data_IF_792130184348
#
_entry.id   IF_792130184348
#
_cell.length_a   1.000
_cell.length_b   1.000
_cell.length_c   1.000
_cell.angle_alpha   90.00
_cell.angle_beta   90.00
_cell.angle_gamma   90.00
#
_symmetry.space_group_name_H-M   'P 1'
#
loop_
_entity.id
_entity.type
_entity.pdbx_description
1 polymer ?
2 non-polymer ?
3 non-polymer ?
4 water ?
#
# COMPACT_ATOMS: atom_id res chain seq x y z
N UNK A 4 -8.85 -24.07 18.36
CA UNK A 4 -9.20 -22.75 17.70
C UNK A 4 -8.64 -22.72 16.28
N UNK A 5 -9.52 -22.61 15.25
CA UNK A 5 -9.06 -22.67 13.86
C UNK A 5 -8.29 -21.39 13.52
N UNK A 6 -7.35 -21.47 12.60
CA UNK A 6 -6.63 -20.29 12.11
C UNK A 6 -7.52 -19.55 11.11
N UNK A 7 -7.52 -18.21 11.09
CA UNK A 7 -8.39 -17.49 10.18
C UNK A 7 -7.94 -17.62 8.73
N UNK A 8 -8.90 -17.47 7.83
CA UNK A 8 -8.71 -17.45 6.36
C UNK A 8 -8.76 -16.00 5.88
N UNK A 9 -9.33 -15.11 6.71
CA UNK A 9 -9.49 -13.68 6.40
C UNK A 9 -9.42 -12.86 7.69
N UNK A 10 -8.88 -11.64 7.59
CA UNK A 10 -8.85 -10.68 8.71
C UNK A 10 -9.37 -9.35 8.17
N UNK A 11 -9.74 -8.48 9.08
CA UNK A 11 -10.10 -7.09 8.70
C UNK A 11 -9.02 -6.18 9.24
N UNK A 12 -8.67 -5.21 8.39
CA UNK A 12 -7.55 -4.27 8.67
C UNK A 12 -8.14 -2.88 8.55
N UNK A 13 -7.93 -2.08 9.57
CA UNK A 13 -8.24 -0.64 9.58
C UNK A 13 -6.96 0.13 9.25
N UNK A 14 -7.05 1.01 8.27
CA UNK A 14 -5.99 1.97 7.90
C UNK A 14 -6.53 3.37 8.19
N UNK A 15 -5.80 4.16 8.97
CA UNK A 15 -6.13 5.56 9.21
C UNK A 15 -5.00 6.45 8.79
N UNK A 16 -5.30 7.58 8.17
CA UNK A 16 -4.29 8.61 7.88
C UNK A 16 -4.87 9.94 8.35
N UNK A 17 -4.09 10.67 9.14
CA UNK A 17 -4.50 12.00 9.62
C UNK A 17 -3.30 12.90 9.71
N UNK A 18 -3.34 14.02 8.98
CA UNK A 18 -2.39 15.14 9.19
C UNK A 18 -3.01 16.03 10.27
N UNK A 19 -2.39 15.99 11.45
CA UNK A 19 -2.91 16.60 12.69
C UNK A 19 -2.64 18.10 12.74
N UNK A 20 -1.88 18.66 11.80
CA UNK A 20 -1.64 20.13 11.73
C UNK A 20 -0.98 20.63 13.00
N UNK A 21 -0.15 19.79 13.63
CA UNK A 21 0.69 20.14 14.80
C UNK A 21 -0.19 20.57 15.99
N UNK A 22 -1.44 20.09 16.04
CA UNK A 22 -2.38 20.42 17.12
C UNK A 22 -2.78 19.13 17.81
N UNK A 23 -3.00 19.15 19.15
CA UNK A 23 -3.51 18.00 19.86
C UNK A 23 -4.88 17.61 19.32
N UNK A 24 -5.24 16.31 19.38
CA UNK A 24 -6.56 15.90 18.93
C UNK A 24 -7.62 16.33 19.93
N UNK A 25 -8.92 16.31 19.54
CA UNK A 25 -9.99 16.55 20.50
C UNK A 25 -10.19 15.33 21.41
N UNK A 26 -11.09 15.44 22.40
CA UNK A 26 -11.17 14.40 23.44
C UNK A 26 -11.75 13.11 22.84
N UNK A 27 -12.55 13.20 21.79
CA UNK A 27 -13.18 12.00 21.18
C UNK A 27 -12.83 11.87 19.69
N UNK A 28 -12.22 10.75 19.30
CA UNK A 28 -11.85 10.52 17.87
C UNK A 28 -12.38 9.15 17.42
N UNK A 29 -13.32 8.59 18.16
CA UNK A 29 -13.86 7.23 17.89
C UNK A 29 -14.51 7.11 16.51
N UNK A 30 -15.08 8.20 15.98
CA UNK A 30 -15.71 8.23 14.63
C UNK A 30 -14.70 7.76 13.58
N UNK A 31 -13.42 8.09 13.76
CA UNK A 31 -12.34 7.69 12.84
C UNK A 31 -12.27 6.15 12.77
N UNK A 32 -12.14 5.51 13.92
CA UNK A 32 -11.91 4.05 14.03
C UNK A 32 -13.19 3.31 13.66
N UNK A 33 -14.32 3.99 13.72
CA UNK A 33 -15.64 3.42 13.32
C UNK A 33 -15.97 3.64 11.85
N UNK A 34 -15.12 4.32 11.09
CA UNK A 34 -15.39 4.59 9.65
C UNK A 34 -16.75 5.30 9.48
N UNK A 35 -16.96 6.35 10.28
CA UNK A 35 -18.20 7.19 10.26
C UNK A 35 -17.85 8.57 9.70
N UNK A 36 -18.73 9.11 8.86
CA UNK A 36 -18.57 10.47 8.32
C UNK A 36 -19.07 10.47 6.93
N UNK A 37 -18.23 10.92 5.99
CA UNK A 37 -18.55 10.99 4.54
C UNK A 37 -17.87 9.85 3.80
N UNK A 38 -18.39 9.51 2.62
CA UNK A 38 -17.80 8.53 1.73
C UNK A 38 -18.43 7.18 1.89
N UNK A 39 -17.63 6.13 1.72
CA UNK A 39 -18.04 4.71 1.89
C UNK A 39 -17.83 4.35 3.37
N UNK A 40 -18.91 4.38 4.15
CA UNK A 40 -18.85 4.25 5.62
C UNK A 40 -19.21 2.83 6.02
N UNK A 41 -18.84 2.47 7.23
CA UNK A 41 -19.07 1.15 7.81
C UNK A 41 -20.49 1.10 8.41
N UNK A 42 -21.13 -0.06 8.29
CA UNK A 42 -22.50 -0.26 8.80
C UNK A 42 -22.49 -0.13 10.33
N UNK A 43 -23.49 0.56 10.87
CA UNK A 43 -23.66 0.70 12.36
C UNK A 43 -23.65 -0.65 13.06
N UNK A 44 -24.18 -1.69 12.43
CA UNK A 44 -24.33 -3.05 13.00
C UNK A 44 -22.95 -3.65 13.30
N UNK A 45 -21.86 -3.06 12.75
CA UNK A 45 -20.48 -3.55 12.94
C UNK A 45 -19.72 -2.81 14.04
N UNK A 46 -20.32 -1.79 14.64
CA UNK A 46 -19.60 -0.84 15.53
C UNK A 46 -18.89 -1.54 16.69
N UNK A 47 -19.47 -2.62 17.24
CA UNK A 47 -18.79 -3.28 18.38
C UNK A 47 -17.77 -4.32 17.93
N UNK A 48 -17.71 -4.61 16.62
CA UNK A 48 -16.84 -5.70 16.10
C UNK A 48 -15.44 -5.10 15.92
N UNK A 49 -14.40 -5.58 16.62
CA UNK A 49 -13.07 -5.01 16.46
C UNK A 49 -12.51 -5.48 15.13
N UNK A 50 -11.77 -4.63 14.45
CA UNK A 50 -10.84 -5.07 13.39
C UNK A 50 -9.74 -5.89 14.05
N UNK A 51 -9.14 -6.76 13.24
CA UNK A 51 -8.01 -7.60 13.68
C UNK A 51 -6.79 -6.73 13.92
N UNK A 52 -6.53 -5.81 12.99
CA UNK A 52 -5.30 -4.97 12.98
C UNK A 52 -5.78 -3.54 12.70
N UNK A 53 -5.28 -2.57 13.48
CA UNK A 53 -5.45 -1.12 13.25
C UNK A 53 -4.08 -0.54 12.96
N UNK A 54 -3.96 0.14 11.82
CA UNK A 54 -2.70 0.80 11.41
C UNK A 54 -3.02 2.28 11.29
N UNK A 55 -2.33 3.09 12.10
CA UNK A 55 -2.64 4.54 12.28
C UNK A 55 -1.45 5.37 11.81
N UNK A 56 -1.60 6.07 10.68
CA UNK A 56 -0.56 6.95 10.13
C UNK A 56 -0.90 8.37 10.48
N UNK A 57 0.03 9.09 11.07
CA UNK A 57 -0.16 10.53 11.31
C UNK A 57 0.98 11.31 10.65
N UNK A 58 0.66 12.57 10.37
CA UNK A 58 1.61 13.56 9.82
C UNK A 58 1.41 14.84 10.63
N UNK A 59 2.48 15.62 10.78
CA UNK A 59 2.42 16.85 11.61
C UNK A 59 1.87 16.49 13.01
N UNK A 60 2.31 15.35 13.55
CA UNK A 60 1.82 14.80 14.83
C UNK A 60 2.62 15.48 15.94
N UNK A 61 1.99 16.28 16.82
CA UNK A 61 2.72 17.00 17.87
C UNK A 61 2.96 16.15 19.15
N UNK A 62 2.37 14.97 19.22
CA UNK A 62 2.32 14.16 20.44
C UNK A 62 3.60 13.32 20.57
N UNK A 63 3.95 12.97 21.79
CA UNK A 63 4.93 11.88 22.04
C UNK A 63 4.27 10.55 21.64
N UNK A 64 5.09 9.54 21.39
CA UNK A 64 4.59 8.18 21.10
C UNK A 64 3.70 7.78 22.26
N UNK A 65 4.15 8.06 23.48
CA UNK A 65 3.39 7.65 24.68
C UNK A 65 2.03 8.34 24.68
N UNK A 66 2.00 9.65 24.45
CA UNK A 66 0.71 10.41 24.48
C UNK A 66 -0.25 9.81 23.44
N UNK A 67 0.24 9.50 22.24
CA UNK A 67 -0.64 9.03 21.15
C UNK A 67 -1.08 7.59 21.42
N UNK A 68 -0.18 6.72 21.87
CA UNK A 68 -0.56 5.34 22.25
C UNK A 68 -1.68 5.31 23.29
N UNK A 69 -1.59 6.19 24.30
CA UNK A 69 -2.61 6.37 25.37
C UNK A 69 -3.97 6.65 24.72
N UNK A 70 -4.02 7.67 23.86
CA UNK A 70 -5.28 8.07 23.18
C UNK A 70 -5.77 6.93 22.30
N UNK A 71 -4.89 6.31 21.51
CA UNK A 71 -5.36 5.24 20.60
C UNK A 71 -5.91 4.08 21.39
N UNK A 72 -5.15 3.54 22.33
CA UNK A 72 -5.59 2.32 23.04
C UNK A 72 -6.90 2.56 23.80
N UNK A 73 -7.01 3.70 24.49
CA UNK A 73 -8.24 4.08 25.24
C UNK A 73 -9.42 4.15 24.27
N UNK A 74 -9.24 4.79 23.12
CA UNK A 74 -10.28 4.98 22.07
C UNK A 74 -10.79 3.62 21.59
N UNK A 75 -9.90 2.67 21.31
CA UNK A 75 -10.32 1.33 20.84
C UNK A 75 -10.98 0.56 21.99
N UNK A 76 -10.46 0.68 23.22
CA UNK A 76 -11.08 0.02 24.39
C UNK A 76 -12.52 0.54 24.55
N UNK A 77 -12.73 1.84 24.45
CA UNK A 77 -14.08 2.44 24.59
C UNK A 77 -15.00 1.84 23.54
N UNK A 78 -14.54 1.71 22.29
CA UNK A 78 -15.37 1.22 21.15
C UNK A 78 -15.68 -0.27 21.34
N UNK A 79 -14.67 -1.07 21.64
CA UNK A 79 -14.71 -2.53 21.37
C UNK A 79 -14.73 -3.30 22.67
N UNK A 80 -14.33 -2.64 23.75
CA UNK A 80 -14.02 -3.29 25.06
C UNK A 80 -12.86 -4.27 24.94
N UNK A 81 -11.98 -4.13 23.93
CA UNK A 81 -10.75 -4.96 23.79
C UNK A 81 -9.56 -4.08 24.11
N UNK A 82 -8.59 -4.59 24.86
CA UNK A 82 -7.31 -3.92 25.10
C UNK A 82 -6.35 -4.37 24.02
N UNK A 83 -6.04 -3.50 23.07
CA UNK A 83 -5.20 -3.87 21.91
C UNK A 83 -3.73 -3.95 22.35
N UNK A 84 -3.00 -4.84 21.70
CA UNK A 84 -1.53 -4.97 21.86
C UNK A 84 -0.81 -4.08 20.85
N UNK A 85 0.29 -3.49 21.27
CA UNK A 85 1.12 -2.65 20.38
C UNK A 85 2.09 -3.53 19.62
N UNK A 86 1.92 -3.68 18.31
CA UNK A 86 2.80 -4.50 17.45
C UNK A 86 4.05 -3.68 17.15
N UNK A 87 3.86 -2.40 16.86
CA UNK A 87 4.97 -1.54 16.41
C UNK A 87 4.56 -0.08 16.46
N UNK A 88 5.56 0.76 16.66
CA UNK A 88 5.39 2.23 16.55
C UNK A 88 6.70 2.76 16.03
N UNK A 89 6.66 3.65 15.05
CA UNK A 89 7.89 4.23 14.49
C UNK A 89 7.61 5.66 14.06
N UNK A 90 8.47 6.59 14.46
CA UNK A 90 8.30 8.03 14.20
C UNK A 90 9.55 8.57 13.51
N UNK A 91 9.35 9.29 12.39
CA UNK A 91 10.40 10.11 11.73
C UNK A 91 9.89 11.55 11.80
N UNK A 92 10.56 12.37 12.61
CA UNK A 92 10.16 13.78 12.80
C UNK A 92 8.73 13.80 13.31
N UNK A 93 7.75 14.25 12.53
CA UNK A 93 6.34 14.34 12.99
C UNK A 93 5.48 13.38 12.17
N UNK A 94 6.13 12.41 11.51
CA UNK A 94 5.47 11.34 10.72
C UNK A 94 5.49 10.05 11.52
N UNK A 95 4.32 9.48 11.82
CA UNK A 95 4.28 8.35 12.74
C UNK A 95 3.38 7.23 12.24
N UNK A 96 3.80 6.02 12.51
CA UNK A 96 2.92 4.85 12.24
C UNK A 96 2.81 4.02 13.52
N UNK A 97 1.57 3.63 13.83
CA UNK A 97 1.22 2.75 14.98
C UNK A 97 0.48 1.53 14.46
N UNK A 98 0.94 0.33 14.84
CA UNK A 98 0.22 -0.93 14.53
C UNK A 98 -0.29 -1.54 15.83
N UNK A 99 -1.60 -1.70 15.94
CA UNK A 99 -2.28 -2.34 17.09
C UNK A 99 -2.99 -3.59 16.61
N UNK A 100 -3.00 -4.63 17.44
CA UNK A 100 -3.67 -5.89 17.07
C UNK A 100 -4.42 -6.49 18.24
N UNK A 101 -5.49 -7.23 17.94
CA UNK A 101 -6.24 -8.05 18.93
C UNK A 101 -5.23 -8.87 19.74
N UNK A 102 -5.41 -9.03 21.06
CA UNK A 102 -4.52 -9.87 21.84
C UNK A 102 -4.39 -11.30 21.33
N UNK A 103 -5.46 -11.86 20.79
CA UNK A 103 -5.45 -13.26 20.26
C UNK A 103 -4.47 -13.41 19.10
N UNK A 104 -4.00 -12.30 18.47
CA UNK A 104 -3.11 -12.35 17.30
C UNK A 104 -1.65 -12.26 17.69
N UNK A 105 -1.37 -12.08 18.98
CA UNK A 105 0.04 -11.94 19.42
C UNK A 105 0.92 -13.12 18.91
N UNK A 106 0.42 -14.35 19.02
CA UNK A 106 1.14 -15.60 18.67
C UNK A 106 1.22 -15.77 17.14
N UNK A 107 0.36 -15.07 16.40
CA UNK A 107 0.26 -15.19 14.91
C UNK A 107 1.19 -14.18 14.23
N UNK A 108 1.68 -13.20 14.99
CA UNK A 108 2.50 -12.10 14.42
C UNK A 108 3.99 -12.32 14.71
N UNK A 109 4.84 -12.19 13.69
CA UNK A 109 6.29 -12.39 13.86
C UNK A 109 7.02 -11.52 12.85
N UNK A 110 8.35 -11.50 12.91
CA UNK A 110 9.19 -10.83 11.89
C UNK A 110 8.76 -9.36 11.75
N UNK A 111 8.64 -8.66 12.87
CA UNK A 111 8.20 -7.24 12.84
C UNK A 111 9.40 -6.40 12.44
N UNK A 112 9.25 -5.61 11.38
CA UNK A 112 10.28 -4.68 10.86
C UNK A 112 9.71 -3.26 10.86
N UNK A 113 10.58 -2.27 11.09
CA UNK A 113 10.22 -0.83 11.02
C UNK A 113 11.33 -0.17 10.24
N UNK A 114 10.99 0.87 9.51
CA UNK A 114 12.04 1.66 8.81
C UNK A 114 11.45 3.01 8.47
N UNK A 115 12.33 3.89 8.04
CA UNK A 115 11.90 5.22 7.55
C UNK A 115 12.80 5.61 6.38
N UNK A 116 12.31 6.52 5.57
CA UNK A 116 13.07 7.15 4.47
C UNK A 116 12.84 8.65 4.59
N UNK A 117 13.92 9.42 4.56
CA UNK A 117 13.87 10.90 4.47
C UNK A 117 13.96 11.30 3.01
N UNK A 118 13.05 12.13 2.50
CA UNK A 118 13.07 12.52 1.08
C UNK A 118 13.73 13.89 0.90
N UNK A 119 14.27 14.15 -0.30
CA UNK A 119 14.83 15.47 -0.68
C UNK A 119 16.29 15.61 -0.27
N UNK A 120 16.95 16.69 -0.74
CA UNK A 120 18.40 16.95 -0.55
C UNK A 120 18.58 18.40 -0.10
N UNK A 121 19.32 18.63 1.00
CA UNK A 121 19.70 19.96 1.56
C UNK A 121 18.44 20.75 1.95
N UNK A 122 18.09 21.81 1.19
CA UNK A 122 16.79 22.53 1.23
C UNK A 122 15.66 21.59 1.64
N UNK A 123 15.46 20.54 0.83
CA UNK A 123 14.23 19.70 0.77
C UNK A 123 14.41 18.44 1.64
N UNK A 124 15.54 18.28 2.33
CA UNK A 124 15.71 17.31 3.47
C UNK A 124 15.47 18.06 4.79
N UNK A 125 14.48 17.62 5.57
CA UNK A 125 14.18 18.25 6.87
C UNK A 125 12.84 17.86 7.43
N UNK A 126 11.82 17.58 6.61
CA UNK A 126 10.57 17.12 7.29
C UNK A 126 9.63 16.14 6.55
N UNK A 127 9.89 15.86 5.27
CA UNK A 127 9.06 14.93 4.45
C UNK A 127 9.73 13.56 4.38
N UNK A 128 8.93 12.50 4.19
CA UNK A 128 9.45 11.16 4.06
C UNK A 128 8.39 10.17 4.43
N UNK A 129 8.80 9.00 4.89
CA UNK A 129 7.85 7.90 5.15
C UNK A 129 8.36 7.10 6.32
N UNK A 130 7.42 6.52 7.04
CA UNK A 130 7.69 5.44 8.00
C UNK A 130 6.95 4.20 7.53
N UNK A 131 7.44 3.03 7.95
CA UNK A 131 6.81 1.78 7.57
C UNK A 131 6.95 0.71 8.61
N UNK A 132 6.05 -0.26 8.52
CA UNK A 132 6.03 -1.46 9.40
C UNK A 132 5.73 -2.64 8.50
N UNK A 133 6.44 -3.73 8.70
CA UNK A 133 6.02 -5.04 8.14
C UNK A 133 5.99 -6.10 9.22
N UNK A 134 5.24 -7.16 8.92
CA UNK A 134 5.28 -8.37 9.75
C UNK A 134 4.61 -9.51 9.00
N UNK A 135 4.80 -10.70 9.55
CA UNK A 135 4.06 -11.89 9.16
C UNK A 135 2.87 -12.04 10.07
N UNK A 136 1.71 -12.31 9.49
CA UNK A 136 0.50 -12.78 10.16
C UNK A 136 0.31 -14.23 9.68
N UNK A 137 0.63 -15.20 10.51
CA UNK A 137 0.69 -16.61 10.08
C UNK A 137 1.48 -16.69 8.77
N UNK A 138 0.92 -17.25 7.69
CA UNK A 138 1.70 -17.47 6.45
C UNK A 138 1.66 -16.26 5.50
N UNK A 139 1.13 -15.14 5.96
CA UNK A 139 0.86 -13.97 5.09
C UNK A 139 1.74 -12.80 5.51
N UNK A 140 2.40 -12.17 4.55
CA UNK A 140 3.28 -10.99 4.81
C UNK A 140 2.47 -9.71 4.58
N UNK A 141 2.56 -8.78 5.51
CA UNK A 141 1.79 -7.51 5.46
C UNK A 141 2.79 -6.35 5.57
N UNK A 142 2.69 -5.39 4.66
CA UNK A 142 3.48 -4.14 4.74
C UNK A 142 2.57 -2.93 4.83
N UNK A 143 3.06 -1.90 5.51
CA UNK A 143 2.30 -0.66 5.75
C UNK A 143 3.26 0.51 5.65
N UNK A 144 2.91 1.46 4.80
CA UNK A 144 3.75 2.68 4.58
C UNK A 144 2.88 3.90 4.84
N UNK A 145 3.35 4.78 5.74
CA UNK A 145 2.75 6.11 5.97
C UNK A 145 3.74 7.15 5.46
N UNK A 146 3.40 7.87 4.40
CA UNK A 146 4.25 8.89 3.78
C UNK A 146 3.60 10.26 3.88
N UNK A 147 4.43 11.26 4.15
CA UNK A 147 4.13 12.70 4.02
C UNK A 147 4.97 13.22 2.86
N UNK A 148 4.36 13.46 1.71
CA UNK A 148 5.10 13.84 0.50
C UNK A 148 5.11 15.36 0.36
N UNK A 149 5.95 15.84 -0.54
CA UNK A 149 6.15 17.28 -0.79
C UNK A 149 4.80 17.97 -0.97
N UNK A 150 4.64 19.16 -0.39
CA UNK A 150 3.41 19.98 -0.49
C UNK A 150 3.47 20.90 -1.72
N UNK A 151 2.32 21.41 -2.10
CA UNK A 151 2.24 22.51 -3.07
C UNK A 151 1.68 22.01 -4.36
N UNK A 152 0.69 22.71 -4.91
CA UNK A 152 0.03 22.31 -6.16
C UNK A 152 1.01 22.11 -7.32
N UNK A 153 2.11 22.87 -7.31
CA UNK A 153 3.09 22.98 -8.41
C UNK A 153 4.08 21.80 -8.40
N UNK A 154 4.06 20.96 -7.36
CA UNK A 154 5.15 19.98 -7.09
C UNK A 154 4.73 18.52 -7.24
N UNK A 155 3.88 18.21 -8.20
CA UNK A 155 3.44 16.80 -8.37
C UNK A 155 4.65 15.96 -8.81
N UNK A 156 5.56 16.51 -9.59
CA UNK A 156 6.75 15.73 -10.00
C UNK A 156 7.61 15.37 -8.78
N UNK A 157 7.80 16.34 -7.87
CA UNK A 157 8.54 16.12 -6.59
C UNK A 157 7.88 14.97 -5.82
N UNK A 158 6.55 15.02 -5.70
CA UNK A 158 5.83 13.95 -4.98
C UNK A 158 6.16 12.59 -5.64
N UNK A 159 6.16 12.52 -6.96
CA UNK A 159 6.40 11.25 -7.69
C UNK A 159 7.84 10.78 -7.39
N UNK A 160 8.75 11.74 -7.33
CA UNK A 160 10.16 11.45 -6.96
C UNK A 160 10.25 10.97 -5.51
N UNK A 161 9.51 11.60 -4.60
CA UNK A 161 9.49 11.19 -3.17
C UNK A 161 9.01 9.73 -3.09
N UNK A 162 7.91 9.40 -3.77
CA UNK A 162 7.37 8.04 -3.86
C UNK A 162 8.45 7.06 -4.32
N UNK A 163 9.16 7.38 -5.40
CA UNK A 163 10.18 6.42 -5.94
C UNK A 163 11.28 6.24 -4.89
N UNK A 164 11.73 7.31 -4.23
CA UNK A 164 12.77 7.17 -3.18
C UNK A 164 12.29 6.29 -2.03
N UNK A 165 11.05 6.48 -1.62
CA UNK A 165 10.48 5.66 -0.51
C UNK A 165 10.45 4.19 -0.95
N UNK A 166 9.94 3.97 -2.16
CA UNK A 166 9.79 2.63 -2.79
C UNK A 166 11.14 1.92 -2.78
N UNK A 167 12.17 2.61 -3.25
CA UNK A 167 13.53 2.04 -3.42
C UNK A 167 14.17 1.75 -2.07
N UNK A 168 14.02 2.66 -1.10
CA UNK A 168 14.95 2.65 0.04
C UNK A 168 14.30 2.20 1.34
N UNK A 169 12.98 2.06 1.42
CA UNK A 169 12.37 1.60 2.66
C UNK A 169 12.65 0.10 2.81
N UNK A 170 13.32 -0.30 3.88
CA UNK A 170 13.85 -1.65 4.10
C UNK A 170 12.91 -2.39 5.04
N UNK A 171 11.87 -2.97 4.47
CA UNK A 171 10.88 -3.77 5.21
C UNK A 171 10.83 -5.16 4.61
N UNK A 172 10.30 -6.12 5.35
CA UNK A 172 10.05 -7.46 4.82
C UNK A 172 11.32 -8.25 4.77
N UNK A 173 11.30 -9.33 4.00
CA UNK A 173 12.33 -10.41 4.10
C UNK A 173 13.57 -9.93 3.34
N UNK A 174 14.67 -9.64 4.06
CA UNK A 174 15.94 -9.19 3.40
C UNK A 174 16.52 -10.26 2.46
N UNK A 175 16.09 -11.53 2.54
CA UNK A 175 16.53 -12.56 1.54
C UNK A 175 15.96 -12.24 0.16
N UNK A 176 14.89 -11.43 0.10
CA UNK A 176 14.25 -11.05 -1.20
C UNK A 176 15.03 -9.90 -1.82
N UNK A 177 16.34 -10.08 -1.97
CA UNK A 177 17.27 -8.96 -2.24
C UNK A 177 16.98 -8.25 -3.57
N UNK A 178 16.49 -8.86 -4.67
CA UNK A 178 16.18 -8.10 -5.87
C UNK A 178 14.90 -7.26 -5.80
N UNK A 179 14.11 -7.44 -4.75
CA UNK A 179 12.73 -6.92 -4.70
C UNK A 179 12.64 -5.77 -3.70
N UNK A 180 11.98 -4.72 -4.14
CA UNK A 180 11.58 -3.56 -3.30
C UNK A 180 10.25 -3.86 -2.61
N UNK A 181 9.79 -2.94 -1.76
CA UNK A 181 8.56 -3.18 -0.96
C UNK A 181 7.36 -3.45 -1.87
N UNK A 182 7.34 -3.03 -3.13
CA UNK A 182 6.16 -3.25 -3.99
C UNK A 182 6.05 -4.72 -4.39
N UNK A 183 7.01 -5.58 -4.06
CA UNK A 183 6.94 -7.04 -4.34
C UNK A 183 7.10 -7.89 -3.08
N UNK A 184 7.41 -7.31 -1.93
CA UNK A 184 7.78 -8.17 -0.77
C UNK A 184 6.61 -8.68 0.06
N UNK A 185 5.37 -8.21 -0.19
CA UNK A 185 4.23 -8.47 0.72
C UNK A 185 3.02 -9.04 -0.03
N UNK A 186 2.37 -10.00 0.60
CA UNK A 186 1.06 -10.48 0.11
C UNK A 186 0.13 -9.27 -0.07
N UNK A 187 0.13 -8.39 0.93
CA UNK A 187 -0.69 -7.16 0.93
C UNK A 187 0.19 -6.00 1.39
N UNK A 188 0.24 -4.95 0.58
CA UNK A 188 0.98 -3.70 0.89
C UNK A 188 -0.04 -2.57 0.92
N UNK A 189 -0.08 -1.83 2.01
CA UNK A 189 -0.97 -0.66 2.14
C UNK A 189 -0.07 0.56 2.21
N UNK A 190 -0.36 1.55 1.38
CA UNK A 190 0.45 2.78 1.33
C UNK A 190 -0.52 3.94 1.47
N UNK A 191 -0.32 4.77 2.47
CA UNK A 191 -1.27 5.83 2.83
C UNK A 191 -0.46 7.02 3.30
N UNK A 192 -1.17 8.09 3.59
CA UNK A 192 -0.56 9.28 4.19
C UNK A 192 -1.11 10.57 3.62
N UNK A 193 -0.43 11.67 3.94
CA UNK A 193 -0.64 12.96 3.33
C UNK A 193 0.22 12.97 2.07
N UNK A 194 -0.31 12.39 1.01
CA UNK A 194 0.42 12.27 -0.25
C UNK A 194 0.45 13.63 -0.94
N UNK A 195 -0.43 14.56 -0.60
CA UNK A 195 -0.32 15.99 -0.96
C UNK A 195 -0.58 16.29 -2.43
N UNK A 196 -1.13 15.35 -3.19
CA UNK A 196 -1.61 15.63 -4.55
C UNK A 196 -2.88 16.50 -4.47
N UNK A 197 -2.98 17.45 -5.39
CA UNK A 197 -3.99 18.51 -5.37
C UNK A 197 -4.94 18.39 -6.54
N UNK A 198 -6.04 19.10 -6.39
CA UNK A 198 -7.00 19.29 -7.52
C UNK A 198 -6.43 20.43 -8.36
N UNK A 199 -5.99 20.09 -9.57
CA UNK A 199 -5.27 21.02 -10.49
C UNK A 199 -6.30 21.78 -11.34
N UNK A 200 -6.83 22.86 -10.79
CA UNK A 200 -7.72 23.78 -11.52
C UNK A 200 -7.15 25.17 -11.31
N UNK A 201 -7.53 26.15 -12.15
CA UNK A 201 -7.08 27.52 -11.97
C UNK A 201 -7.55 28.03 -10.61
N UNK A 202 -6.74 28.87 -9.95
CA UNK A 202 -6.98 29.35 -8.55
C UNK A 202 -8.20 30.27 -8.49
N UNK A 203 -8.61 30.86 -9.62
CA UNK A 203 -9.82 31.72 -9.70
C UNK A 203 -11.08 30.85 -9.79
N UNK A 204 -10.93 29.53 -9.91
CA UNK A 204 -12.07 28.57 -9.78
C UNK A 204 -12.34 28.17 -8.32
N UNK A 205 -11.66 28.77 -7.34
CA UNK A 205 -11.74 28.32 -5.93
C UNK A 205 -13.20 28.29 -5.46
N UNK A 206 -13.99 29.34 -5.73
CA UNK A 206 -15.36 29.39 -5.16
C UNK A 206 -16.23 28.39 -5.92
N UNK A 207 -15.99 28.17 -7.20
CA UNK A 207 -16.72 27.16 -8.00
C UNK A 207 -16.43 25.79 -7.41
N UNK A 208 -15.17 25.50 -7.15
CA UNK A 208 -14.79 24.21 -6.50
C UNK A 208 -15.57 24.03 -5.19
N UNK A 209 -15.61 25.05 -4.33
CA UNK A 209 -16.32 24.94 -3.03
C UNK A 209 -17.82 24.66 -3.22
N UNK A 210 -18.44 25.31 -4.20
CA UNK A 210 -19.89 25.11 -4.46
C UNK A 210 -20.12 23.69 -5.03
N UNK A 211 -19.18 23.16 -5.82
CA UNK A 211 -19.29 21.75 -6.28
C UNK A 211 -19.21 20.80 -5.06
N UNK A 212 -18.26 21.06 -4.14
CA UNK A 212 -18.18 20.26 -2.88
C UNK A 212 -19.49 20.32 -2.08
N UNK A 213 -20.08 21.51 -1.89
CA UNK A 213 -21.34 21.67 -1.13
C UNK A 213 -22.46 20.86 -1.78
N UNK A 214 -22.44 20.65 -3.08
CA UNK A 214 -23.47 19.88 -3.82
C UNK A 214 -23.09 18.40 -3.87
N UNK A 215 -21.97 18.02 -3.26
CA UNK A 215 -21.44 16.62 -3.29
C UNK A 215 -21.28 16.17 -4.73
N UNK A 216 -20.81 17.06 -5.60
CA UNK A 216 -20.59 16.77 -7.03
C UNK A 216 -19.08 16.73 -7.23
N UNK A 217 -18.49 15.56 -7.09
CA UNK A 217 -17.00 15.45 -7.03
C UNK A 217 -16.41 15.09 -8.39
N UNK A 218 -17.22 14.74 -9.40
CA UNK A 218 -16.69 14.10 -10.62
C UNK A 218 -15.76 15.05 -11.37
N UNK A 219 -16.17 16.32 -11.54
CA UNK A 219 -15.36 17.32 -12.27
C UNK A 219 -14.13 17.67 -11.41
N UNK A 220 -14.16 17.41 -10.12
CA UNK A 220 -12.97 17.71 -9.28
C UNK A 220 -12.01 16.52 -9.40
N UNK A 221 -12.51 15.29 -9.23
CA UNK A 221 -11.64 14.08 -9.29
C UNK A 221 -10.96 13.96 -10.67
N UNK A 222 -11.57 14.44 -11.75
CA UNK A 222 -10.93 14.38 -13.09
C UNK A 222 -9.70 15.28 -13.15
N UNK A 223 -9.51 16.17 -12.18
CA UNK A 223 -8.32 17.05 -12.07
C UNK A 223 -7.45 16.71 -10.84
N UNK A 224 -7.78 15.64 -10.14
CA UNK A 224 -6.94 15.16 -9.01
C UNK A 224 -5.58 14.69 -9.58
N UNK A 225 -4.49 15.24 -9.05
CA UNK A 225 -3.17 14.94 -9.58
C UNK A 225 -2.81 13.47 -9.32
N UNK A 226 -3.25 12.85 -8.23
CA UNK A 226 -2.85 11.47 -7.97
C UNK A 226 -3.53 10.57 -9.01
N UNK A 227 -4.82 10.74 -9.26
CA UNK A 227 -5.51 9.93 -10.29
C UNK A 227 -4.87 10.16 -11.67
N UNK A 228 -4.57 11.39 -12.04
CA UNK A 228 -4.04 11.71 -13.40
C UNK A 228 -2.61 11.16 -13.49
N UNK A 229 -1.77 11.34 -12.48
CA UNK A 229 -0.38 10.83 -12.54
C UNK A 229 -0.41 9.30 -12.61
N UNK A 230 -1.29 8.66 -11.83
CA UNK A 230 -1.47 7.19 -11.83
C UNK A 230 -1.91 6.73 -13.22
N UNK A 231 -2.83 7.45 -13.85
CA UNK A 231 -3.38 7.03 -15.17
C UNK A 231 -2.29 7.14 -16.24
N UNK A 232 -1.31 8.03 -16.05
CA UNK A 232 -0.14 8.18 -16.98
C UNK A 232 1.04 7.33 -16.52
N UNK A 233 0.86 6.48 -15.50
CA UNK A 233 1.88 5.52 -15.02
C UNK A 233 3.10 6.28 -14.53
N UNK A 234 2.90 7.43 -13.91
CA UNK A 234 4.02 8.26 -13.36
C UNK A 234 4.26 7.91 -11.91
N UNK A 235 3.30 7.25 -11.25
CA UNK A 235 3.38 6.97 -9.81
C UNK A 235 2.40 5.85 -9.47
N UNK A 236 2.68 5.11 -8.40
CA UNK A 236 1.79 4.08 -7.81
C UNK A 236 1.33 3.07 -8.88
N UNK A 237 2.23 2.72 -9.80
CA UNK A 237 1.93 1.70 -10.82
C UNK A 237 1.53 0.40 -10.10
N UNK A 238 0.41 -0.15 -10.53
CA UNK A 238 -0.14 -1.47 -10.12
C UNK A 238 -0.76 -1.44 -8.73
N UNK A 239 -0.99 -0.24 -8.20
CA UNK A 239 -1.74 -0.05 -6.92
C UNK A 239 -3.20 0.17 -7.23
N UNK A 240 -4.05 -0.08 -6.21
CA UNK A 240 -5.52 0.15 -6.26
C UNK A 240 -5.86 1.29 -5.30
N UNK A 241 -6.94 2.01 -5.59
CA UNK A 241 -7.53 2.95 -4.65
C UNK A 241 -9.03 2.77 -4.85
N UNK A 242 -9.79 2.77 -3.74
CA UNK A 242 -11.27 2.75 -3.75
C UNK A 242 -11.76 4.07 -4.32
N UNK A 243 -12.91 4.07 -4.99
CA UNK A 243 -13.51 5.32 -5.51
C UNK A 243 -13.67 6.30 -4.35
N UNK A 244 -13.37 7.57 -4.62
CA UNK A 244 -13.52 8.66 -3.64
C UNK A 244 -14.93 9.23 -3.71
N UNK A 245 -15.64 9.14 -2.59
CA UNK A 245 -17.05 9.61 -2.49
C UNK A 245 -17.21 10.53 -1.27
N UNK A 246 -16.13 11.10 -0.78
CA UNK A 246 -16.11 12.06 0.34
C UNK A 246 -15.54 13.40 -0.14
N UNK A 247 -15.84 14.48 0.56
CA UNK A 247 -15.33 15.81 0.19
C UNK A 247 -13.81 15.84 0.33
N UNK A 248 -13.13 16.71 -0.42
CA UNK A 248 -11.70 17.00 -0.17
C UNK A 248 -11.43 17.22 1.31
N UNK A 249 -10.32 16.67 1.80
CA UNK A 249 -10.00 16.58 3.22
C UNK A 249 -9.07 17.71 3.63
N UNK A 250 -8.75 18.62 2.71
CA UNK A 250 -7.80 19.73 2.94
C UNK A 250 -8.27 20.86 2.02
N UNK A 251 -8.08 22.14 2.37
CA UNK A 251 -7.60 22.67 3.62
C UNK A 251 -8.75 23.38 4.31
N UNK A 252 -9.06 22.95 5.51
CA UNK A 252 -10.19 23.49 6.32
C UNK A 252 -9.69 24.58 7.25
N UNK A 253 -10.59 25.50 7.59
CA UNK A 253 -10.45 26.34 8.79
C UNK A 253 -10.61 25.40 9.99
N UNK A 254 -9.73 25.52 10.99
CA UNK A 254 -9.83 24.72 12.23
C UNK A 254 -11.11 25.03 13.01
N UNK A 255 -11.60 24.03 13.73
CA UNK A 255 -12.72 24.09 14.71
C UNK A 255 -14.06 24.20 13.98
N UNK A 256 -14.10 24.10 12.66
CA UNK A 256 -15.37 23.86 11.94
C UNK A 256 -15.07 22.91 10.80
N UNK A 257 -16.07 22.38 10.08
CA UNK A 257 -15.83 21.83 8.71
C UNK A 257 -16.65 22.61 7.70
N UNK A 258 -17.11 23.79 8.08
CA UNK A 258 -18.08 24.53 7.23
C UNK A 258 -17.30 25.35 6.20
N UNK A 259 -15.96 25.44 6.34
CA UNK A 259 -15.17 26.41 5.56
C UNK A 259 -13.84 25.82 5.07
N UNK A 260 -13.59 25.95 3.78
CA UNK A 260 -12.26 25.70 3.20
C UNK A 260 -11.44 26.99 3.24
N UNK A 261 -10.21 26.91 3.74
CA UNK A 261 -9.27 28.05 3.83
C UNK A 261 -8.29 27.87 2.68
N UNK A 262 -8.57 28.46 1.53
CA UNK A 262 -7.76 28.24 0.31
C UNK A 262 -6.86 29.42 -0.11
N UNK A 263 -7.13 30.62 0.41
CA UNK A 263 -6.48 31.88 -0.03
C UNK A 263 -5.01 31.87 0.37
N UNK A 264 -4.16 32.52 -0.44
CA UNK A 264 -2.72 32.63 -0.16
C UNK A 264 -2.54 33.56 1.05
N UNK A 265 -1.61 33.19 1.91
CA UNK A 265 -1.33 33.85 3.21
C UNK A 265 0.17 33.78 3.44
N UNK A 266 0.75 34.68 4.25
CA UNK A 266 2.18 34.50 4.61
C UNK A 266 2.41 33.07 5.12
N UNK A 267 1.52 32.56 5.95
CA UNK A 267 1.65 31.24 6.60
C UNK A 267 1.68 30.11 5.55
N UNK A 268 1.17 30.33 4.33
CA UNK A 268 1.21 29.29 3.27
C UNK A 268 2.35 29.53 2.28
N UNK A 269 3.29 30.44 2.57
CA UNK A 269 4.27 30.86 1.58
C UNK A 269 3.64 31.55 0.39
N UNK A 270 2.51 32.24 0.60
CA UNK A 270 1.75 32.94 -0.48
C UNK A 270 1.35 31.93 -1.56
N UNK A 271 1.00 30.71 -1.14
CA UNK A 271 0.47 29.63 -2.02
C UNK A 271 -1.02 29.46 -1.76
N UNK A 272 -1.80 29.26 -2.83
CA UNK A 272 -3.21 28.87 -2.75
C UNK A 272 -3.22 27.39 -2.39
N UNK A 273 -4.17 27.02 -1.54
CA UNK A 273 -4.45 25.59 -1.22
C UNK A 273 -5.90 25.33 -1.66
N UNK A 274 -6.14 25.16 -2.95
CA UNK A 274 -7.48 24.78 -3.42
C UNK A 274 -7.85 23.46 -2.74
N UNK A 275 -9.12 23.25 -2.36
CA UNK A 275 -9.59 22.01 -1.77
C UNK A 275 -9.09 20.82 -2.57
N UNK A 276 -8.53 19.88 -1.83
CA UNK A 276 -7.82 18.73 -2.44
C UNK A 276 -7.98 17.48 -1.59
N UNK A 277 -7.86 16.35 -2.25
CA UNK A 277 -7.77 15.02 -1.60
C UNK A 277 -6.30 14.73 -1.29
N UNK A 278 -5.76 15.40 -0.28
CA UNK A 278 -4.33 15.19 0.08
C UNK A 278 -4.12 13.83 0.74
N UNK A 279 -5.16 13.30 1.39
CA UNK A 279 -5.03 12.24 2.41
C UNK A 279 -5.65 10.95 1.88
N UNK A 280 -4.83 9.95 1.61
CA UNK A 280 -5.23 8.83 0.74
C UNK A 280 -4.79 7.48 1.29
N UNK A 281 -5.46 6.43 0.81
CA UNK A 281 -5.10 5.04 1.13
C UNK A 281 -5.12 4.25 -0.19
N UNK A 282 -3.98 3.67 -0.53
CA UNK A 282 -3.85 2.76 -1.68
C UNK A 282 -3.32 1.42 -1.20
N UNK A 283 -3.50 0.39 -2.04
CA UNK A 283 -2.94 -0.93 -1.72
C UNK A 283 -2.49 -1.67 -2.97
N UNK A 284 -1.69 -2.67 -2.73
CA UNK A 284 -1.21 -3.57 -3.80
C UNK A 284 -1.08 -4.92 -3.14
N UNK A 285 -1.84 -5.88 -3.62
CA UNK A 285 -1.79 -7.27 -3.16
C UNK A 285 -1.30 -8.15 -4.32
N UNK A 286 -0.68 -9.25 -3.97
CA UNK A 286 -0.29 -10.28 -4.95
C UNK A 286 -1.50 -10.75 -5.73
N UNK A 287 -1.27 -11.19 -6.99
CA UNK A 287 -2.37 -11.60 -7.86
C UNK A 287 -3.20 -12.72 -7.22
N UNK A 288 -4.54 -12.60 -7.35
CA UNK A 288 -5.52 -13.65 -6.98
C UNK A 288 -5.49 -13.91 -5.47
N UNK A 289 -5.14 -12.90 -4.67
CA UNK A 289 -5.39 -12.95 -3.22
C UNK A 289 -6.63 -12.11 -2.93
N UNK A 290 -7.42 -12.57 -1.99
CA UNK A 290 -8.68 -11.85 -1.58
C UNK A 290 -8.29 -10.53 -0.93
N UNK A 291 -8.80 -9.42 -1.45
CA UNK A 291 -8.66 -8.11 -0.74
C UNK A 291 -9.85 -7.30 -1.18
N UNK A 292 -10.69 -6.88 -0.23
CA UNK A 292 -11.88 -6.05 -0.57
C UNK A 292 -11.89 -4.85 0.34
N UNK A 293 -11.95 -3.67 -0.23
CA UNK A 293 -12.15 -2.43 0.52
C UNK A 293 -13.60 -2.35 1.00
N UNK A 294 -13.79 -2.28 2.31
CA UNK A 294 -15.12 -2.27 3.00
C UNK A 294 -15.54 -0.83 3.33
N UNK A 295 -14.58 0.10 3.42
CA UNK A 295 -14.85 1.51 3.78
C UNK A 295 -13.70 2.36 3.26
N UNK A 296 -14.03 3.58 2.90
CA UNK A 296 -13.08 4.62 2.45
C UNK A 296 -13.80 5.94 2.57
N UNK A 297 -13.40 6.74 3.56
CA UNK A 297 -14.09 7.98 3.83
C UNK A 297 -13.33 8.91 4.72
N UNK A 298 -14.00 9.98 5.13
CA UNK A 298 -13.38 10.95 6.05
C UNK A 298 -14.36 11.26 7.17
N UNK A 299 -13.84 11.59 8.33
CA UNK A 299 -14.68 11.98 9.48
C UNK A 299 -15.15 13.42 9.26
N UNK A 300 -16.29 13.74 9.88
CA UNK A 300 -16.93 15.07 9.84
C UNK A 300 -16.84 15.80 11.19
N UNK A 301 -16.46 15.11 12.27
CA UNK A 301 -16.64 15.61 13.65
C UNK A 301 -15.27 15.82 14.34
N UNK A 302 -14.14 15.73 13.63
CA UNK A 302 -12.77 15.90 14.22
C UNK A 302 -12.17 17.10 13.49
N UNK A 303 -12.03 18.24 14.20
CA UNK A 303 -11.85 19.58 13.56
C UNK A 303 -10.61 20.31 14.09
N UNK A 304 -9.71 19.63 14.83
CA UNK A 304 -8.52 20.28 15.44
C UNK A 304 -7.51 20.64 14.38
N UNK A 305 -7.51 19.93 13.26
CA UNK A 305 -6.53 20.10 12.18
C UNK A 305 -7.18 20.79 10.99
N UNK A 306 -6.37 21.27 10.07
CA UNK A 306 -6.82 21.77 8.75
C UNK A 306 -7.00 20.61 7.77
N UNK A 307 -6.71 19.39 8.21
CA UNK A 307 -7.05 18.15 7.49
C UNK A 307 -8.12 17.41 8.27
N UNK A 308 -9.01 16.74 7.57
CA UNK A 308 -9.87 15.71 8.19
C UNK A 308 -9.18 14.34 8.12
N UNK A 309 -9.29 13.54 9.19
CA UNK A 309 -8.89 12.14 9.16
C UNK A 309 -9.59 11.39 8.02
N UNK A 310 -8.83 10.46 7.43
CA UNK A 310 -9.34 9.49 6.43
C UNK A 310 -9.21 8.10 7.03
N UNK A 311 -10.22 7.25 6.77
CA UNK A 311 -10.24 5.83 7.15
C UNK A 311 -10.42 4.99 5.89
N UNK A 312 -9.89 3.79 5.91
CA UNK A 312 -10.17 2.72 4.96
C UNK A 312 -10.11 1.41 5.73
N UNK A 313 -11.03 0.52 5.40
CA UNK A 313 -11.01 -0.83 5.97
C UNK A 313 -11.04 -1.87 4.85
N UNK A 314 -10.42 -2.99 5.18
CA UNK A 314 -10.20 -4.04 4.21
C UNK A 314 -10.47 -5.41 4.82
N UNK A 315 -11.08 -6.29 4.04
CA UNK A 315 -11.11 -7.75 4.29
C UNK A 315 -9.97 -8.37 3.47
N UNK A 316 -8.94 -8.93 4.14
CA UNK A 316 -7.70 -9.41 3.50
C UNK A 316 -7.54 -10.92 3.73
N UNK A 317 -7.34 -11.65 2.64
CA UNK A 317 -7.07 -13.08 2.70
C UNK A 317 -5.78 -13.33 3.45
N UNK A 318 -5.78 -14.31 4.35
CA UNK A 318 -4.56 -14.79 5.05
C UNK A 318 -4.49 -16.31 4.93
N UNK A 319 -3.30 -16.85 5.09
CA UNK A 319 -3.08 -18.31 5.08
C UNK A 319 -2.43 -18.75 6.40
N UNK A 320 -2.52 -20.05 6.68
CA UNK A 320 -1.94 -20.70 7.89
C UNK A 320 -0.42 -20.82 7.73
N UNK A 321 0.27 -21.13 8.84
CA UNK A 321 1.71 -21.53 8.84
C UNK A 321 1.76 -23.06 8.68
N UNK A 322 1.87 -23.54 7.45
CA UNK A 322 1.72 -24.97 7.07
C UNK A 322 2.93 -25.84 7.45
N UNK A 323 2.68 -27.02 8.04
CA UNK A 323 3.74 -28.03 8.35
C UNK A 323 3.28 -29.38 7.77
N UNK A 324 4.17 -30.04 7.05
CA UNK A 324 3.92 -31.41 6.56
C UNK A 324 5.03 -32.30 7.15
N UNK A 325 4.93 -33.61 6.92
CA UNK A 325 5.95 -34.60 7.34
C UNK A 325 7.26 -34.33 6.58
N UNK A 326 7.17 -33.74 5.39
CA UNK A 326 8.35 -33.37 4.57
C UNK A 326 8.72 -31.93 4.93
N UNK A 327 8.41 -30.96 4.08
CA UNK A 327 8.76 -29.56 4.34
C UNK A 327 7.85 -28.96 5.39
N UNK A 328 8.27 -27.88 6.07
CA UNK A 328 9.62 -27.32 5.91
C UNK A 328 10.78 -28.18 6.41
N UNK A 329 11.96 -27.94 5.85
CA UNK A 329 13.23 -28.61 6.19
C UNK A 329 13.67 -29.59 5.13
N UNK A 330 12.85 -29.79 4.11
CA UNK A 330 13.17 -30.66 2.94
C UNK A 330 12.11 -30.38 1.87
N UNK A 331 12.24 -31.03 0.73
CA UNK A 331 11.29 -30.88 -0.39
C UNK A 331 10.27 -32.00 -0.27
N UNK A 332 9.17 -31.85 -0.99
CA UNK A 332 8.12 -32.88 -1.09
C UNK A 332 8.08 -33.33 -2.54
N UNK A 333 8.63 -34.48 -2.86
CA UNK A 333 8.89 -34.87 -4.26
C UNK A 333 7.58 -35.07 -5.04
N UNK A 334 6.40 -35.02 -4.39
CA UNK A 334 5.09 -35.17 -5.10
C UNK A 334 4.67 -33.82 -5.69
N UNK A 335 5.45 -32.77 -5.45
CA UNK A 335 5.16 -31.43 -5.98
C UNK A 335 6.25 -30.97 -6.93
N UNK A 336 5.88 -30.23 -7.98
CA UNK A 336 6.83 -29.55 -8.88
C UNK A 336 6.15 -28.40 -9.62
N UNK A 337 6.94 -27.41 -9.95
CA UNK A 337 6.51 -26.26 -10.78
C UNK A 337 7.38 -26.23 -12.03
N UNK A 338 6.76 -26.39 -13.19
CA UNK A 338 7.47 -26.31 -14.49
C UNK A 338 6.96 -25.13 -15.32
N UNK A 339 7.83 -24.66 -16.19
CA UNK A 339 7.67 -23.45 -17.05
C UNK A 339 7.98 -23.84 -18.49
N UNK A 340 7.08 -23.50 -19.41
CA UNK A 340 7.22 -23.83 -20.85
C UNK A 340 7.11 -22.54 -21.65
N UNK A 341 7.74 -22.47 -22.84
CA UNK A 341 7.52 -21.38 -23.82
C UNK A 341 7.64 -20.01 -23.11
N UNK A 342 8.62 -19.83 -22.22
CA UNK A 342 8.76 -18.56 -21.45
C UNK A 342 9.69 -17.57 -22.15
N UNK A 343 9.31 -16.31 -22.09
CA UNK A 343 10.19 -15.24 -22.59
C UNK A 343 9.86 -13.96 -21.85
N UNK A 344 10.90 -13.20 -21.66
CA UNK A 344 10.86 -11.85 -21.06
C UNK A 344 10.95 -10.86 -22.21
N UNK A 345 10.21 -9.77 -22.16
CA UNK A 345 10.31 -8.67 -23.16
C UNK A 345 10.80 -7.50 -22.33
N UNK A 346 11.94 -6.91 -22.67
CA UNK A 346 12.50 -5.82 -21.83
C UNK A 346 12.58 -4.56 -22.66
N UNK A 347 12.44 -3.43 -22.00
CA UNK A 347 12.50 -2.10 -22.67
C UNK A 347 13.95 -1.61 -22.77
N UNK A 348 14.90 -2.28 -22.14
CA UNK A 348 16.32 -1.86 -22.08
C UNK A 348 16.88 -1.70 -23.50
N UNK A 349 17.68 -0.66 -23.70
CA UNK A 349 18.38 -0.42 -24.99
C UNK A 349 19.71 -1.17 -24.94
N UNK A 350 20.05 -1.81 -23.82
CA UNK A 350 21.35 -2.50 -23.60
C UNK A 350 21.34 -3.90 -24.22
N UNK A 351 22.54 -4.46 -24.43
CA UNK A 351 22.80 -5.87 -24.87
C UNK A 351 23.82 -6.47 -23.90
N UNK A 352 23.33 -7.22 -22.91
CA UNK A 352 24.04 -8.17 -22.03
C UNK A 352 23.20 -9.46 -22.07
N UNK A 353 23.71 -10.55 -21.56
CA UNK A 353 22.92 -11.75 -21.34
C UNK A 353 22.10 -11.56 -20.06
N UNK A 354 20.99 -12.26 -19.97
CA UNK A 354 20.09 -12.25 -18.79
C UNK A 354 19.80 -13.66 -18.32
N UNK A 355 19.63 -13.81 -17.00
CA UNK A 355 19.06 -15.02 -16.39
C UNK A 355 17.91 -14.64 -15.45
N UNK A 356 17.11 -15.63 -15.03
CA UNK A 356 15.98 -15.43 -14.09
C UNK A 356 16.39 -15.92 -12.69
N UNK A 357 15.84 -15.26 -11.67
CA UNK A 357 15.85 -15.78 -10.28
C UNK A 357 14.41 -15.95 -9.84
N UNK A 358 14.11 -17.11 -9.26
CA UNK A 358 12.78 -17.42 -8.72
C UNK A 358 12.94 -17.40 -7.20
N UNK A 359 12.08 -16.62 -6.52
CA UNK A 359 12.06 -16.53 -5.06
C UNK A 359 10.66 -16.82 -4.58
N UNK A 360 10.54 -17.71 -3.60
CA UNK A 360 9.23 -18.02 -3.00
C UNK A 360 9.44 -18.72 -1.68
N UNK A 361 8.54 -18.45 -0.72
CA UNK A 361 8.46 -19.15 0.58
C UNK A 361 8.24 -20.65 0.37
N UNK A 362 7.68 -21.05 -0.78
CA UNK A 362 7.40 -22.47 -1.08
C UNK A 362 8.69 -23.19 -1.50
N UNK A 363 9.83 -22.47 -1.69
CA UNK A 363 11.15 -23.09 -2.05
C UNK A 363 12.09 -23.06 -0.85
N UNK A 364 13.00 -24.02 -0.75
CA UNK A 364 14.01 -24.01 0.35
C UNK A 364 14.90 -22.80 0.18
N UNK A 365 15.25 -22.45 -1.05
CA UNK A 365 15.94 -21.18 -1.34
C UNK A 365 15.70 -20.77 -2.79
N UNK A 366 16.16 -19.57 -3.14
CA UNK A 366 15.93 -18.99 -4.49
C UNK A 366 16.69 -19.83 -5.53
N UNK A 367 16.16 -19.80 -6.74
CA UNK A 367 16.67 -20.63 -7.86
C UNK A 367 17.09 -19.71 -8.98
N UNK A 368 18.27 -19.96 -9.54
CA UNK A 368 18.89 -19.16 -10.63
C UNK A 368 18.89 -19.99 -11.93
N UNK A 369 18.19 -19.52 -12.96
CA UNK A 369 18.08 -20.21 -14.26
C UNK A 369 19.41 -20.05 -15.02
N UNK A 370 19.50 -20.81 -16.12
CA UNK A 370 20.48 -20.59 -17.20
C UNK A 370 20.16 -19.27 -17.89
N UNK A 371 21.16 -18.73 -18.56
CA UNK A 371 21.00 -17.53 -19.41
C UNK A 371 19.98 -17.84 -20.49
N UNK A 372 19.10 -16.89 -20.75
CA UNK A 372 18.19 -16.93 -21.91
C UNK A 372 18.90 -16.54 -23.19
N UNK A 373 18.20 -16.72 -24.30
CA UNK A 373 18.67 -16.32 -25.65
C UNK A 373 18.01 -15.03 -26.09
N UNK A 374 18.82 -14.01 -26.30
CA UNK A 374 18.35 -12.69 -26.74
C UNK A 374 17.96 -12.73 -28.21
N UNK A 375 16.80 -12.19 -28.52
CA UNK A 375 16.35 -11.93 -29.91
C UNK A 375 15.82 -10.50 -29.98
N UNK A 376 15.77 -9.94 -31.18
CA UNK A 376 15.18 -8.62 -31.49
C UNK A 376 13.68 -8.79 -31.74
N UNK A 377 12.81 -8.13 -30.96
CA UNK A 377 11.37 -8.04 -31.21
C UNK A 377 11.07 -7.20 -32.44
N UNK A 378 9.89 -7.36 -33.04
CA UNK A 378 9.51 -6.75 -34.35
C UNK A 378 9.41 -5.23 -34.25
N UNK A 379 9.28 -4.68 -33.04
CA UNK A 379 9.08 -3.23 -32.79
C UNK A 379 10.25 -2.65 -31.98
N UNK A 380 11.46 -3.23 -32.11
CA UNK A 380 12.70 -2.74 -31.47
C UNK A 380 13.03 -3.41 -30.12
N UNK A 381 12.11 -4.15 -29.50
CA UNK A 381 12.21 -4.64 -28.10
C UNK A 381 13.34 -5.67 -27.96
N UNK A 382 13.93 -5.80 -26.78
CA UNK A 382 14.74 -7.01 -26.46
C UNK A 382 13.81 -8.12 -25.98
N UNK A 383 13.87 -9.28 -26.61
CA UNK A 383 13.11 -10.48 -26.18
C UNK A 383 14.14 -11.47 -25.67
N UNK A 384 13.99 -11.91 -24.43
CA UNK A 384 14.91 -12.93 -23.84
C UNK A 384 14.13 -14.24 -23.79
N UNK A 385 14.56 -15.20 -24.62
CA UNK A 385 13.87 -16.51 -24.75
C UNK A 385 14.46 -17.49 -23.76
N UNK A 386 13.62 -18.08 -22.93
CA UNK A 386 13.95 -19.19 -22.02
C UNK A 386 13.46 -20.49 -22.64
N UNK A 387 12.54 -20.42 -23.61
CA UNK A 387 11.81 -21.58 -24.16
C UNK A 387 11.42 -22.55 -23.06
N UNK A 388 11.99 -23.75 -23.12
CA UNK A 388 11.70 -24.90 -22.22
C UNK A 388 12.88 -25.06 -21.27
N UNK A 389 13.79 -24.09 -21.19
CA UNK A 389 15.10 -24.26 -20.49
C UNK A 389 15.01 -23.92 -18.98
N UNK A 390 13.91 -23.36 -18.47
CA UNK A 390 13.86 -22.92 -17.05
C UNK A 390 13.88 -24.14 -16.16
N UNK A 391 14.50 -24.08 -14.96
CA UNK A 391 14.54 -25.23 -14.07
C UNK A 391 13.13 -25.66 -13.64
N UNK A 392 13.07 -26.88 -13.10
CA UNK A 392 11.87 -27.44 -12.45
C UNK A 392 11.97 -27.06 -10.97
N UNK A 393 10.99 -26.31 -10.44
CA UNK A 393 11.04 -25.84 -9.04
C UNK A 393 10.45 -26.90 -8.13
N UNK A 394 11.06 -27.06 -6.95
CA UNK A 394 10.78 -28.16 -6.01
C UNK A 394 10.22 -27.58 -4.73
N UNK A 395 8.88 -27.54 -4.59
CA UNK A 395 8.26 -26.93 -3.42
C UNK A 395 8.52 -27.79 -2.18
N UNK A 396 8.53 -27.14 -1.03
CA UNK A 396 8.74 -27.80 0.29
C UNK A 396 7.53 -28.63 0.67
N UNK A 397 6.36 -28.31 0.13
CA UNK A 397 5.06 -28.93 0.51
C UNK A 397 4.23 -29.09 -0.76
N UNK A 398 3.63 -30.25 -0.99
CA UNK A 398 2.97 -30.57 -2.28
C UNK A 398 1.45 -30.49 -2.12
N UNK A 399 0.97 -30.38 -0.89
CA UNK A 399 -0.48 -30.32 -0.59
C UNK A 399 -1.05 -29.14 -1.36
N UNK A 400 -2.08 -29.34 -2.21
CA UNK A 400 -2.60 -28.23 -3.00
C UNK A 400 -3.27 -27.14 -2.18
N UNK A 401 -3.75 -27.48 -0.97
CA UNK A 401 -4.35 -26.49 -0.02
C UNK A 401 -3.29 -25.49 0.44
N UNK A 402 -2.03 -25.87 0.38
CA UNK A 402 -0.87 -24.95 0.58
C UNK A 402 -0.45 -24.36 -0.76
N UNK A 403 -0.10 -25.21 -1.70
CA UNK A 403 0.74 -24.77 -2.84
C UNK A 403 -0.04 -23.79 -3.74
N UNK A 404 -1.35 -23.98 -3.89
CA UNK A 404 -2.16 -23.14 -4.80
C UNK A 404 -2.32 -21.73 -4.20
N UNK A 405 -2.02 -21.56 -2.92
CA UNK A 405 -2.07 -20.24 -2.26
C UNK A 405 -0.73 -19.49 -2.34
N UNK A 406 0.29 -20.06 -2.99
CA UNK A 406 1.63 -19.46 -3.01
C UNK A 406 1.83 -18.59 -4.24
N UNK A 407 2.96 -17.87 -4.26
CA UNK A 407 3.36 -16.98 -5.36
C UNK A 407 4.84 -17.18 -5.63
N UNK A 408 5.25 -16.99 -6.89
CA UNK A 408 6.67 -17.00 -7.33
C UNK A 408 7.04 -15.59 -7.76
N UNK A 409 7.99 -15.00 -7.04
CA UNK A 409 8.57 -13.71 -7.49
C UNK A 409 9.67 -14.04 -8.50
N UNK A 410 9.74 -13.24 -9.56
CA UNK A 410 10.71 -13.41 -10.67
C UNK A 410 11.48 -12.12 -10.78
N UNK A 411 12.81 -12.24 -10.81
CA UNK A 411 13.74 -11.17 -11.21
C UNK A 411 14.48 -11.61 -12.46
N UNK A 412 14.57 -10.74 -13.44
CA UNK A 412 15.46 -10.96 -14.62
C UNK A 412 16.72 -10.12 -14.36
N UNK A 413 17.85 -10.82 -14.31
CA UNK A 413 19.14 -10.18 -13.95
C UNK A 413 20.14 -10.23 -15.11
N UNK A 414 20.96 -9.18 -15.21
CA UNK A 414 22.12 -9.09 -16.11
C UNK A 414 23.17 -10.09 -15.64
N UNK A 415 23.64 -10.92 -16.55
CA UNK A 415 24.78 -11.84 -16.27
C UNK A 415 26.01 -11.02 -15.91
N UNK A 416 26.21 -9.87 -16.55
CA UNK A 416 27.43 -9.02 -16.38
C UNK A 416 27.43 -8.36 -14.99
N UNK A 417 26.30 -7.88 -14.49
CA UNK A 417 26.30 -7.06 -13.26
C UNK A 417 25.56 -7.74 -12.11
N UNK A 418 24.78 -8.79 -12.38
CA UNK A 418 23.85 -9.44 -11.43
C UNK A 418 22.82 -8.43 -10.89
N UNK A 419 22.60 -7.29 -11.56
CA UNK A 419 21.61 -6.25 -11.17
C UNK A 419 20.27 -6.68 -11.80
N UNK A 420 19.17 -6.56 -11.05
CA UNK A 420 17.81 -6.82 -11.59
C UNK A 420 17.41 -5.74 -12.59
N UNK A 421 16.90 -6.13 -13.76
CA UNK A 421 16.30 -5.23 -14.76
C UNK A 421 14.78 -5.26 -14.65
N UNK A 422 14.22 -6.16 -13.87
CA UNK A 422 12.74 -6.22 -13.76
C UNK A 422 12.33 -7.28 -12.78
N UNK A 423 11.26 -6.98 -12.06
CA UNK A 423 10.70 -7.82 -11.00
C UNK A 423 9.22 -7.99 -11.27
N UNK A 424 8.72 -9.19 -11.02
CA UNK A 424 7.29 -9.48 -11.14
C UNK A 424 6.88 -10.62 -10.24
N UNK A 425 5.64 -11.05 -10.37
CA UNK A 425 5.04 -12.04 -9.44
C UNK A 425 4.02 -12.87 -10.18
N UNK A 426 4.08 -14.16 -9.99
CA UNK A 426 3.15 -15.15 -10.61
C UNK A 426 2.39 -15.88 -9.49
N UNK A 427 1.06 -15.90 -9.56
CA UNK A 427 0.22 -16.63 -8.59
C UNK A 427 0.17 -18.11 -9.00
N UNK A 428 0.20 -19.00 -8.03
CA UNK A 428 0.00 -20.46 -8.26
C UNK A 428 -1.46 -20.86 -8.08
N UNK A 429 -2.37 -19.88 -7.96
CA UNK A 429 -3.82 -20.11 -7.81
C UNK A 429 -4.40 -20.45 -9.19
N UNK A 430 -3.99 -21.60 -9.74
CA UNK A 430 -4.30 -21.96 -11.15
C UNK A 430 -5.71 -22.52 -11.29
N UNK A 431 -6.22 -22.47 -12.51
CA UNK A 431 -7.51 -23.07 -12.86
C UNK A 431 -7.41 -24.60 -12.90
N UNK A 432 -6.22 -25.16 -12.98
CA UNK A 432 -5.98 -26.61 -13.11
C UNK A 432 -4.57 -26.93 -12.69
N UNK A 433 -4.36 -28.17 -12.23
CA UNK A 433 -3.02 -28.75 -12.03
C UNK A 433 -2.70 -29.75 -13.15
N UNK A 434 -1.42 -30.05 -13.31
CA UNK A 434 -0.92 -31.04 -14.29
C UNK A 434 -1.34 -30.59 -15.70
N UNK A 435 -1.59 -29.28 -15.91
CA UNK A 435 -2.15 -28.71 -17.16
C UNK A 435 -1.32 -27.49 -17.55
N UNK A 436 -0.86 -27.40 -18.80
CA UNK A 436 -0.13 -26.20 -19.30
C UNK A 436 -1.09 -25.02 -19.37
N UNK A 437 -0.76 -23.93 -18.69
CA UNK A 437 -1.67 -22.78 -18.52
C UNK A 437 -0.87 -21.50 -18.74
N UNK A 438 -1.45 -20.48 -19.39
CA UNK A 438 -0.72 -19.23 -19.58
C UNK A 438 -0.39 -18.56 -18.24
N UNK A 439 0.80 -17.98 -18.14
CA UNK A 439 1.18 -17.07 -17.01
C UNK A 439 1.66 -15.76 -17.60
N UNK A 440 1.56 -14.72 -16.77
CA UNK A 440 1.93 -13.36 -17.19
C UNK A 440 2.20 -12.56 -15.92
N UNK A 441 3.24 -11.74 -15.97
CA UNK A 441 3.40 -10.60 -15.04
C UNK A 441 4.07 -9.45 -15.77
N UNK A 442 3.66 -8.21 -15.50
CA UNK A 442 4.50 -7.07 -15.86
C UNK A 442 5.78 -7.13 -15.04
N UNK A 443 6.83 -6.50 -15.54
CA UNK A 443 8.10 -6.42 -14.82
C UNK A 443 8.37 -4.94 -14.54
N UNK A 444 8.80 -4.66 -13.33
CA UNK A 444 9.13 -3.28 -12.93
C UNK A 444 10.53 -3.26 -12.34
N UNK A 445 11.10 -2.08 -12.30
CA UNK A 445 12.36 -1.85 -11.56
C UNK A 445 12.30 -0.44 -11.01
N UNK A 446 12.59 -0.29 -9.72
CA UNK A 446 12.33 0.94 -8.97
C UNK A 446 10.89 1.36 -9.24
N UNK A 447 9.99 0.40 -9.37
CA UNK A 447 8.53 0.67 -9.49
C UNK A 447 8.13 1.23 -10.85
N UNK A 448 9.04 1.29 -11.83
CA UNK A 448 8.75 1.74 -13.22
C UNK A 448 8.64 0.50 -14.10
N UNK A 449 7.76 0.53 -15.08
CA UNK A 449 7.60 -0.60 -16.01
C UNK A 449 8.88 -0.75 -16.82
N UNK A 450 9.43 -1.96 -16.85
CA UNK A 450 10.67 -2.27 -17.59
C UNK A 450 10.46 -3.41 -18.60
N UNK A 451 9.30 -4.04 -18.57
CA UNK A 451 9.10 -5.20 -19.46
C UNK A 451 7.96 -6.07 -19.02
N UNK A 452 7.99 -7.30 -19.50
CA UNK A 452 6.95 -8.32 -19.30
C UNK A 452 7.59 -9.68 -19.25
N UNK A 453 6.96 -10.59 -18.54
CA UNK A 453 7.36 -12.00 -18.54
C UNK A 453 6.09 -12.81 -18.82
N UNK A 454 6.17 -13.70 -19.79
CA UNK A 454 5.00 -14.54 -20.11
C UNK A 454 5.47 -15.91 -20.58
N UNK A 455 4.57 -16.87 -20.46
CA UNK A 455 4.85 -18.22 -20.90
C UNK A 455 3.75 -19.12 -20.42
N UNK A 456 4.11 -20.36 -20.13
CA UNK A 456 3.16 -21.30 -19.56
C UNK A 456 3.76 -21.93 -18.32
N UNK A 457 2.87 -22.33 -17.44
CA UNK A 457 3.18 -23.06 -16.20
C UNK A 457 2.46 -24.40 -16.23
N UNK A 458 3.03 -25.39 -15.54
CA UNK A 458 2.42 -26.71 -15.29
C UNK A 458 2.74 -27.07 -13.84
N UNK A 459 1.73 -27.08 -12.97
CA UNK A 459 1.89 -27.28 -11.52
C UNK A 459 1.43 -28.68 -11.12
N UNK A 460 2.31 -29.41 -10.44
CA UNK A 460 2.03 -30.75 -9.85
C UNK A 460 1.82 -30.60 -8.35
N UNK A 461 0.66 -31.03 -7.83
CA UNK A 461 0.41 -31.10 -6.38
C UNK A 461 0.22 -32.58 -6.04
N UNK A 462 0.06 -32.88 -4.77
CA UNK A 462 -0.16 -34.27 -4.26
C UNK A 462 -1.56 -34.77 -4.67
N UNK A 463 -2.44 -33.93 -5.17
CA UNK A 463 -3.83 -34.38 -5.50
C UNK A 463 -3.97 -34.60 -7.01
#
# INVERSE_FOLDING_TARGET
SMEQPEPDMITIFIGTWNMGNAPPPKKITSWFLSKGQGKTRDDSADYIPHDIYVIGTQEDPLSEKEWLEILKHSLQEITSVTFKTVAIHTLWNIRIVVLAKPEHENRISHICTDNVKTGIANTLGNKGAVGVSFMFNGTSLGFVNSHLTSGSEKKLRRNQNYMNILRFLALGDKKLSPFNITHRFTHLFWFGDLNYRVDLPTWEAETIIQKIKQQQYADLLSHDQLLTERREQKVFLHFEEEEITFAPTYRFERLTRDKYAYTKQKATGMKYNLPSWCDRVLWKSYPLVHVVCQSYGSTSDIMTSDHSPVFATFEAGVTSQFVSKNGPGTVDSQGQIEFLRCYATLKTKSQTKFYLEFHSSCLESFVKSQEGENEEGSEGELVVKFGETLPKLKPIISDPEYLLDQHILISIKSSDSDESYGEGCIALRLEATETQLPIYTPLTHHGELTGHFQGEIKLQTSQ
#
